data_IF_291835919573
#
_entry.id   IF_291835919573
#
_cell.length_a   1.000
_cell.length_b   1.000
_cell.length_c   1.000
_cell.angle_alpha   90.00
_cell.angle_beta   90.00
_cell.angle_gamma   90.00
#
_symmetry.space_group_name_H-M   'P 1'
#
loop_
_entity.id
_entity.type
_entity.pdbx_description
1 polymer ?
#
# COMPACT_ATOMS: atom_id res chain seq x y z
N UNK A 1 -3.50 21.25 -6.74
CA UNK A 1 -2.40 21.59 -5.56
C UNK A 1 -1.78 22.66 -5.71
N UNK A 2 -1.70 23.90 -5.30
CA UNK A 2 -0.72 24.61 -5.13
C UNK A 2 0.44 24.71 -3.33
N UNK A 3 1.51 24.11 -3.75
CA UNK A 3 2.45 23.64 -2.82
C UNK A 3 3.31 24.89 -3.27
N UNK A 4 3.99 25.59 -1.62
CA UNK A 4 4.43 26.49 -0.92
C UNK A 4 5.42 26.54 -0.25
N UNK A 5 6.45 25.49 0.08
CA UNK A 5 7.20 24.80 1.69
C UNK A 5 8.74 25.63 1.01
N UNK A 6 9.08 25.75 2.10
CA UNK A 6 10.32 26.29 2.09
C UNK A 6 11.42 25.06 2.51
N UNK A 7 12.21 25.37 1.77
CA UNK A 7 13.32 23.90 2.37
C UNK A 7 13.85 24.11 3.75
N UNK A 8 14.05 23.15 4.40
CA UNK A 8 14.40 22.92 5.62
C UNK A 8 13.73 22.31 6.65
N UNK A 9 14.06 22.13 8.13
CA UNK A 9 13.52 21.65 9.36
C UNK A 9 12.78 22.43 9.66
N UNK A 10 11.03 22.43 9.57
CA UNK A 10 9.66 23.28 10.20
C UNK A 10 8.79 22.35 10.62
N UNK A 11 7.98 23.40 11.63
CA UNK A 11 6.81 22.36 12.11
C UNK A 11 5.54 22.67 11.08
N UNK A 12 5.26 21.52 10.44
CA UNK A 12 3.97 21.40 9.55
C UNK A 12 2.85 21.56 10.64
N UNK A 13 1.67 22.25 10.22
CA UNK A 13 0.63 22.52 10.41
C UNK A 13 0.25 21.35 9.39
N UNK A 14 -1.63 20.75 9.48
CA UNK A 14 -2.17 19.88 8.85
C UNK A 14 -2.22 20.32 7.24
N UNK A 15 -2.58 21.67 6.34
CA UNK A 15 -2.35 21.91 5.36
C UNK A 15 -0.84 22.11 4.69
N UNK A 16 0.10 22.14 5.56
CA UNK A 16 1.16 22.02 5.28
C UNK A 16 2.43 20.47 5.08
N UNK A 17 1.18 19.57 6.02
CA UNK A 17 1.84 18.21 5.91
C UNK A 17 0.87 17.61 5.07
N UNK A 18 0.16 17.94 4.29
CA UNK A 18 -0.81 17.65 3.22
C UNK A 18 0.21 18.07 2.01
N UNK A 19 0.66 18.77 2.01
CA UNK A 19 1.66 19.53 0.87
C UNK A 19 2.96 18.59 0.46
N UNK A 20 3.42 18.46 1.64
CA UNK A 20 4.80 17.68 1.97
C UNK A 20 4.30 16.40 1.53
N UNK A 21 3.15 15.48 1.92
CA UNK A 21 2.62 14.37 1.43
C UNK A 21 2.43 14.15 -0.39
N UNK A 22 1.82 15.45 -0.75
CA UNK A 22 1.02 15.18 -1.91
C UNK A 22 2.50 15.74 -2.95
N UNK A 23 3.34 16.38 -2.65
CA UNK A 23 4.51 16.68 -3.45
C UNK A 23 5.02 15.34 -4.25
N UNK A 24 5.14 15.37 -5.52
CA UNK A 24 6.13 14.82 -6.09
C UNK A 24 7.01 14.63 -7.62
N UNK A 25 6.63 16.02 -8.05
CA UNK A 25 7.41 17.09 -9.20
C UNK A 25 6.95 18.67 -9.61
N UNK A 26 7.69 19.10 -9.99
CA UNK A 26 6.81 20.50 -9.98
C UNK A 26 6.41 20.59 -11.72
N UNK A 27 5.76 21.95 -11.92
CA UNK A 27 5.11 22.33 -13.11
C UNK A 27 6.03 22.08 -14.36
N UNK A 28 7.12 22.23 -13.84
CA UNK A 28 8.05 21.94 -15.08
C UNK A 28 9.22 20.41 -14.87
N UNK A 29 8.35 20.00 -14.73
CA UNK A 29 8.96 18.34 -14.60
C UNK A 29 10.18 18.18 -13.10
N UNK A 30 10.62 19.33 -13.00
CA UNK A 30 11.48 18.58 -11.65
C UNK A 30 10.60 18.10 -10.49
N UNK A 31 11.81 17.00 -9.84
CA UNK A 31 11.47 16.26 -8.97
C UNK A 31 12.24 16.56 -7.55
N UNK A 32 12.67 15.39 -6.90
CA UNK A 32 13.63 15.10 -5.94
C UNK A 32 14.93 14.90 -6.42
N UNK A 33 16.03 15.46 -6.22
CA UNK A 33 17.18 14.45 -6.36
C UNK A 33 17.45 13.20 -6.66
N UNK A 34 18.12 12.40 -7.92
CA UNK A 34 17.74 11.26 -8.02
C UNK A 34 18.52 10.31 -7.02
N UNK A 35 19.69 10.80 -5.89
CA UNK A 35 20.17 10.02 -4.76
C UNK A 35 19.10 9.85 -3.59
N UNK A 36 17.68 11.13 -3.52
CA UNK A 36 16.24 10.62 -2.85
C UNK A 36 15.80 9.38 -3.63
N UNK A 37 15.24 9.33 -4.62
CA UNK A 37 14.42 8.98 -5.77
C UNK A 37 13.61 10.03 -5.81
N UNK A 38 13.76 9.75 -7.34
CA UNK A 38 12.92 10.61 -8.26
C UNK A 38 11.28 10.98 -8.07
N UNK A 39 10.40 11.76 -8.59
CA UNK A 39 9.32 11.06 -8.80
C UNK A 39 8.52 10.79 -7.40
N UNK A 40 7.54 9.86 -7.90
CA UNK A 40 7.15 8.90 -7.01
C UNK A 40 7.93 8.47 -5.63
N UNK A 41 9.02 7.74 -6.18
CA UNK A 41 9.83 7.26 -5.29
C UNK A 41 10.56 7.90 -4.41
N UNK A 42 10.45 9.27 -4.95
CA UNK A 42 10.66 10.69 -3.54
C UNK A 42 9.81 10.41 -2.91
N UNK A 43 8.77 10.58 -3.39
CA UNK A 43 7.48 11.10 -2.22
C UNK A 43 6.50 9.66 -1.75
N UNK A 44 6.84 8.64 -2.22
CA UNK A 44 6.85 7.31 -1.24
C UNK A 44 7.88 7.25 0.03
N UNK A 45 8.99 8.12 0.27
CA UNK A 45 10.39 8.01 1.02
C UNK A 45 10.00 8.77 1.76
N UNK A 46 9.34 10.29 1.56
CA UNK A 46 9.06 11.73 2.12
C UNK A 46 7.98 11.10 2.76
N UNK A 47 6.77 10.35 2.37
CA UNK A 47 5.49 9.67 3.60
C UNK A 47 6.33 8.80 4.52
N UNK A 48 6.71 7.87 4.29
CA UNK A 48 7.46 6.97 5.21
C UNK A 48 8.12 7.65 6.38
N UNK A 49 9.20 8.74 5.69
CA UNK A 49 9.60 9.55 7.25
C UNK A 49 8.62 10.51 7.67
N UNK A 50 7.89 10.68 7.07
CA UNK A 50 6.68 11.63 7.94
C UNK A 50 5.88 11.08 8.88
N UNK A 51 5.53 9.29 8.26
CA UNK A 51 4.89 8.68 8.91
C UNK A 51 6.05 8.71 10.69
N UNK A 52 7.05 8.00 10.42
CA UNK A 52 8.02 7.61 11.03
C UNK A 52 8.06 9.33 12.14
N UNK A 53 8.41 10.45 11.84
CA UNK A 53 7.90 11.55 12.48
C UNK A 53 6.66 11.94 13.58
N UNK A 54 5.73 11.55 12.99
CA UNK A 54 4.21 11.20 13.24
C UNK A 54 4.65 10.31 14.74
N UNK A 55 5.12 8.89 14.49
CA UNK A 55 4.89 8.07 15.32
C UNK A 55 5.90 8.31 16.73
N UNK A 56 6.96 8.61 16.21
CA UNK A 56 8.05 9.85 16.90
C UNK A 56 7.43 10.39 18.16
N UNK A 57 6.50 11.39 17.25
CA UNK A 57 5.60 12.90 18.23
C UNK A 57 4.46 12.30 18.96
N UNK A 58 3.57 11.01 18.64
CA UNK A 58 2.98 10.61 19.16
C UNK A 58 3.31 9.73 20.68
N UNK A 59 4.37 9.16 20.13
CA UNK A 59 5.16 8.45 21.74
C UNK A 59 5.69 9.23 22.70
N UNK A 60 5.63 10.80 22.80
CA UNK A 60 5.65 11.15 23.69
C UNK A 60 4.66 11.57 24.66
N UNK A 61 5.33 11.81 26.42
CA UNK A 61 4.39 11.39 27.34
C UNK A 61 3.47 12.50 27.37
N UNK A 62 3.94 14.01 26.68
CA UNK A 62 2.86 14.68 26.30
C UNK A 62 1.59 14.74 25.47
N UNK A 63 1.93 13.43 24.76
CA UNK A 63 0.90 12.86 23.69
C UNK A 63 -0.24 11.73 24.07
N UNK A 64 0.72 11.09 25.21
CA UNK A 64 -0.17 10.19 25.66
C UNK A 64 -1.13 10.36 26.64
N UNK A 65 -0.84 11.46 27.31
CA UNK A 65 -2.02 12.23 28.26
C UNK A 65 -3.22 12.70 27.35
N UNK A 66 -3.23 12.79 26.12
CA UNK A 66 -4.10 13.32 25.04
C UNK A 66 -4.83 12.04 24.04
N UNK A 67 -4.41 10.57 24.40
CA UNK A 67 -4.75 9.24 23.56
C UNK A 67 -6.44 9.35 23.34
N UNK A 68 -7.18 9.77 24.47
CA UNK A 68 -8.59 9.95 23.98
C UNK A 68 -9.54 10.59 23.04
N UNK A 69 -8.51 11.96 23.05
CA UNK A 69 -8.80 12.76 21.77
C UNK A 69 -8.29 11.90 20.72
N UNK A 70 -6.86 11.59 20.02
CA UNK A 70 -6.16 10.84 19.06
C UNK A 70 -7.25 9.57 18.98
N UNK A 71 -7.71 8.81 19.60
CA UNK A 71 -8.51 8.41 19.62
C UNK A 71 -9.72 8.67 18.49
N UNK A 72 -10.30 9.54 19.10
CA UNK A 72 -10.92 9.89 18.38
C UNK A 72 -11.68 10.28 17.52
N UNK A 73 -9.95 11.23 17.27
CA UNK A 73 -9.88 11.63 15.91
C UNK A 73 -9.33 10.21 14.62
N UNK A 74 -8.68 9.45 14.83
CA UNK A 74 -9.15 8.30 14.29
C UNK A 74 -9.88 7.55 14.18
N UNK A 75 -10.95 7.31 14.44
CA UNK A 75 -12.23 6.65 14.52
C UNK A 75 -13.37 7.78 13.44
N UNK A 76 -13.01 8.93 13.46
CA UNK A 76 -13.76 10.02 12.52
C UNK A 76 -13.07 9.95 10.97
N UNK A 77 -11.46 10.02 11.00
CA UNK A 77 -10.97 9.79 10.16
C UNK A 77 -10.09 8.76 8.90
N UNK A 78 -10.26 7.71 9.97
CA UNK A 78 -9.50 6.02 9.36
C UNK A 78 -10.74 5.32 9.27
N UNK A 79 -10.41 4.71 7.74
CA UNK A 79 -11.11 3.32 7.34
C UNK A 79 -9.93 2.17 8.05
N UNK A 80 -10.37 1.59 8.67
CA UNK A 80 -9.77 0.52 9.07
C UNK A 80 -10.60 -0.83 9.62
N UNK A 81 -9.97 -1.96 9.43
CA UNK A 81 -10.83 -3.63 9.83
C UNK A 81 -10.31 -3.62 11.50
N UNK A 82 -9.25 -2.70 12.04
CA UNK A 82 -8.91 -2.72 12.94
C UNK A 82 -10.02 -2.27 14.36
N UNK A 83 -10.03 -3.06 15.39
CA UNK A 83 -11.16 -2.42 16.08
C UNK A 83 -10.46 -1.33 17.26
N UNK A 84 -10.59 0.15 16.43
CA UNK A 84 -10.15 1.00 17.14
C UNK A 84 -10.52 1.16 19.25
N UNK A 85 -11.96 0.75 19.38
CA UNK A 85 -12.54 1.11 20.20
C UNK A 85 -11.23 -0.02 21.21
N UNK A 86 -10.85 -0.75 21.07
CA UNK A 86 -9.39 -1.56 21.75
C UNK A 86 -8.24 -0.71 21.76
N UNK A 87 -7.94 0.18 21.36
CA UNK A 87 -6.83 0.86 21.22
C UNK A 87 -5.95 1.38 22.84
N UNK A 88 -7.34 1.24 23.81
CA UNK A 88 -6.67 1.58 24.95
C UNK A 88 -6.35 0.32 25.57
N UNK A 89 -6.63 -1.36 25.01
CA UNK A 89 -5.49 -2.57 25.42
C UNK A 89 -4.36 -1.99 25.41
N UNK A 90 -3.83 -1.72 23.68
CA UNK A 90 -2.01 -1.24 23.89
C UNK A 90 -1.75 0.11 24.43
N UNK A 91 -2.40 0.25 25.51
CA UNK A 91 -1.62 1.43 25.77
C UNK A 91 -0.67 0.92 26.50
N UNK A 92 -0.79 0.12 27.59
CA UNK A 92 0.48 -0.72 28.48
C UNK A 92 1.98 -0.49 26.96
N UNK A 93 1.59 -0.76 26.22
CA UNK A 93 2.68 -1.47 25.30
C UNK A 93 3.03 0.08 24.70
N UNK A 94 2.78 1.09 24.53
CA UNK A 94 2.65 2.18 24.21
C UNK A 94 3.93 3.04 24.97
N UNK A 95 3.94 2.78 26.04
CA UNK A 95 4.57 3.16 27.21
C UNK A 95 6.03 2.88 27.07
N UNK A 96 6.42 1.38 26.41
CA UNK A 96 7.56 0.88 26.44
C UNK A 96 8.01 0.61 25.39
N UNK A 97 7.23 1.11 24.16
CA UNK A 97 7.74 1.18 22.39
C UNK A 97 8.59 1.88 22.49
N UNK A 98 9.81 1.59 22.22
CA UNK A 98 11.02 2.59 21.69
C UNK A 98 11.42 3.07 20.45
N UNK A 99 10.89 4.62 20.19
CA UNK A 99 11.28 4.92 18.74
C UNK A 99 12.41 4.35 17.80
N UNK A 100 13.03 3.93 18.28
CA UNK A 100 14.48 3.63 18.20
C UNK A 100 14.75 2.12 17.56
N UNK A 101 13.44 1.16 17.78
CA UNK A 101 13.20 -0.27 17.42
C UNK A 101 12.04 0.03 16.04
N UNK A 102 11.39 1.47 15.85
CA UNK A 102 10.54 1.44 14.08
C UNK A 102 11.85 1.20 13.25
N UNK A 103 11.44 0.44 12.46
CA UNK A 103 11.78 -0.27 11.20
C UNK A 103 11.14 0.17 10.46
N UNK A 104 11.36 0.70 9.08
CA UNK A 104 10.63 1.17 7.91
C UNK A 104 11.08 0.17 6.59
N UNK A 105 10.54 -0.58 5.69
CA UNK A 105 11.28 -1.05 4.72
C UNK A 105 9.96 -0.26 3.34
N UNK A 106 11.36 -0.68 2.30
CA UNK A 106 9.99 -0.54 0.55
C UNK A 106 10.32 -1.77 0.27
N UNK A 107 9.08 -2.50 -0.17
CA UNK A 107 10.02 -4.14 -0.77
C UNK A 107 10.30 -3.71 -2.30
N UNK A 108 11.59 -4.45 -1.93
CA UNK A 108 12.27 -3.97 -3.34
C UNK A 108 12.28 -4.39 -4.72
N UNK A 109 12.35 -3.30 -5.39
CA UNK A 109 11.60 -3.85 -6.92
C UNK A 109 11.69 -2.56 -8.12
N UNK A 110 11.95 -2.53 -9.28
CA UNK A 110 12.00 -1.39 -9.51
C UNK A 110 10.91 -0.77 -10.52
N UNK A 111 10.96 0.62 -10.97
CA UNK A 111 10.27 1.03 -11.96
C UNK A 111 9.95 0.65 -13.46
N UNK A 112 8.95 -0.02 -14.35
CA UNK A 112 9.19 -0.64 -15.36
C UNK A 112 7.82 0.05 -16.14
N UNK A 113 8.07 0.50 -17.25
CA UNK A 113 6.97 0.74 -18.23
C UNK A 113 6.73 -0.42 -19.58
N UNK A 114 5.47 -0.56 -19.56
CA UNK A 114 4.66 -1.57 -20.28
C UNK A 114 3.81 -0.98 -20.74
N UNK A 115 3.39 -0.73 -22.53
CA UNK A 115 2.48 -0.20 -22.60
C UNK A 115 2.23 1.19 -22.43
N UNK A 116 3.28 2.09 -22.42
CA UNK A 116 3.29 3.34 -22.00
C UNK A 116 2.88 3.56 -20.00
N UNK A 117 2.77 2.39 -19.68
CA UNK A 117 2.07 2.57 -18.32
C UNK A 117 3.24 2.35 -17.53
N UNK A 118 3.31 2.81 -16.35
CA UNK A 118 4.89 2.62 -15.59
C UNK A 118 4.00 1.85 -14.45
N UNK A 119 5.01 0.85 -13.89
CA UNK A 119 4.20 -0.46 -13.13
C UNK A 119 5.32 -0.26 -11.83
N UNK A 120 5.69 -0.36 -10.75
CA UNK A 120 6.43 -0.61 -10.14
C UNK A 120 7.17 -2.16 -9.71
N UNK A 121 7.34 -2.84 -10.32
CA UNK A 121 7.53 -4.58 -10.14
C UNK A 121 8.47 -4.65 -9.23
N UNK A 122 7.61 -5.83 -8.04
CA UNK A 122 8.20 -6.54 -7.37
C UNK A 122 9.72 -7.05 -7.64
N UNK A 123 10.57 -7.01 -7.08
CA UNK A 123 12.09 -8.26 -6.72
C UNK A 123 11.33 -9.05 -5.88
N UNK A 124 10.92 -10.35 -6.60
CA UNK A 124 10.74 -11.35 -5.40
C UNK A 124 11.86 -12.09 -4.35
N UNK A 125 12.85 -12.25 -5.21
CA UNK A 125 13.80 -12.68 -4.18
C UNK A 125 14.72 -11.60 -3.17
N UNK A 126 14.65 -10.35 -3.32
CA UNK A 126 15.34 -9.70 -2.56
C UNK A 126 13.98 -8.93 -1.48
N UNK A 127 12.69 -9.38 -1.95
CA UNK A 127 11.62 -9.08 -0.85
C UNK A 127 11.42 -10.20 0.09
N UNK A 128 12.21 -11.45 -0.42
CA UNK A 128 11.67 -12.73 0.32
C UNK A 128 12.67 -12.68 1.55
N UNK A 129 13.93 -11.96 1.14
CA UNK A 129 15.20 -11.75 2.08
C UNK A 129 14.32 -10.33 3.35
N UNK A 130 14.02 -9.51 2.70
CA UNK A 130 13.29 -8.30 3.78
C UNK A 130 12.39 -8.91 4.55
N UNK A 131 11.48 -9.58 4.18
CA UNK A 131 10.25 -9.85 5.01
C UNK A 131 10.95 -11.02 5.87
N UNK A 132 11.94 -12.20 5.52
CA UNK A 132 12.18 -13.09 6.71
C UNK A 132 13.35 -12.19 7.52
N UNK A 133 14.14 -11.55 7.45
CA UNK A 133 14.77 -10.51 8.34
C UNK A 133 14.09 -9.77 8.98
N UNK A 134 12.23 -9.14 8.84
CA UNK A 134 11.72 -8.60 9.66
C UNK A 134 10.45 -9.47 10.23
N UNK A 135 10.56 -10.32 10.09
CA UNK A 135 9.12 -11.30 10.35
C UNK A 135 9.72 -12.74 10.62
N UNK A 136 11.21 -13.09 10.46
CA UNK A 136 11.37 -14.60 10.81
C UNK A 136 11.15 -15.46 9.62
N UNK A 137 12.06 -16.36 9.77
CA UNK A 137 11.24 -17.66 8.90
C UNK A 137 10.01 -18.22 9.24
N UNK A 138 9.07 -17.80 8.55
CA UNK A 138 7.84 -18.15 8.42
C UNK A 138 7.68 -20.03 7.79
N UNK A 139 8.18 -21.00 7.99
CA UNK A 139 8.01 -22.02 7.12
C UNK A 139 6.69 -22.26 6.58
N UNK A 140 5.54 -21.78 6.97
CA UNK A 140 4.22 -21.74 6.46
C UNK A 140 3.63 -21.13 5.30
N UNK A 141 4.70 -20.04 5.06
CA UNK A 141 4.69 -19.23 3.62
C UNK A 141 4.44 -19.80 2.68
N UNK A 142 3.32 -20.92 2.18
CA UNK A 142 3.36 -21.94 0.95
C UNK A 142 3.78 -20.96 -0.21
N UNK A 143 4.36 -21.42 -1.46
CA UNK A 143 4.98 -20.59 -2.46
C UNK A 143 3.17 -20.42 -2.97
N UNK A 144 2.62 -19.62 -3.27
CA UNK A 144 1.35 -19.90 -3.99
C UNK A 144 1.48 -19.71 -5.54
N UNK A 145 3.00 -19.62 -5.99
CA UNK A 145 3.73 -19.17 -7.21
C UNK A 145 3.20 -20.58 -7.89
N UNK A 146 3.25 -21.79 -6.99
CA UNK A 146 2.92 -23.33 -7.69
C UNK A 146 1.19 -23.43 -8.18
N UNK A 147 0.38 -22.35 -7.53
CA UNK A 147 -1.03 -22.81 -8.29
C UNK A 147 -1.44 -22.11 -9.49
N UNK A 148 -0.57 -21.62 -10.06
CA UNK A 148 -1.06 -20.67 -11.08
C UNK A 148 -0.45 -21.50 -12.50
N UNK A 149 0.06 -22.32 -11.83
CA UNK A 149 0.49 -23.49 -13.96
C UNK A 149 0.05 -24.37 -14.07
N UNK A 150 -1.09 -24.54 -13.63
CA UNK A 150 -2.11 -26.00 -13.93
C UNK A 150 -3.30 -25.38 -14.50
N UNK A 151 -3.90 -24.29 -14.64
CA UNK A 151 -5.46 -23.57 -15.64
C UNK A 151 -4.69 -23.34 -16.97
N UNK A 152 -3.46 -23.89 -17.28
CA UNK A 152 -3.63 -23.11 -18.96
C UNK A 152 -3.77 -24.68 -20.14
N UNK A 153 -4.29 -25.30 -19.25
CA UNK A 153 -4.67 -26.84 -20.77
C UNK A 153 -6.05 -26.87 -20.44
N UNK A 154 -7.07 -26.18 -20.67
CA UNK A 154 -7.75 -26.74 -21.74
C UNK A 154 -7.56 -26.58 -23.17
N UNK A 155 -7.69 -27.84 -23.44
CA UNK A 155 -7.93 -28.68 -24.92
C UNK A 155 -8.81 -27.69 -25.71
N UNK A 156 -8.18 -27.32 -26.86
CA UNK A 156 -9.13 -26.84 -28.17
C UNK A 156 -10.04 -27.20 -28.83
N UNK A 157 -10.49 -28.39 -28.36
CA UNK A 157 -10.85 -29.73 -29.27
C UNK A 157 -12.36 -30.58 -29.20
N UNK A 158 -12.83 -29.28 -27.65
CA UNK A 158 -14.66 -29.84 -27.71
C UNK A 158 -14.94 -28.93 -27.92
N UNK A 159 -14.84 -27.87 -28.71
CA UNK A 159 -15.79 -26.76 -29.48
C UNK A 159 -16.27 -26.78 -30.99
N UNK A 160 -16.45 -27.85 -31.75
CA UNK A 160 -16.95 -28.14 -32.78
C UNK A 160 -17.77 -29.52 -32.84
N UNK A 161 -18.72 -29.75 -32.34
CA UNK A 161 -19.29 -30.74 -31.70
C UNK A 161 -20.94 -30.18 -31.13
N UNK A 162 -21.38 -29.86 -31.47
CA UNK A 162 -22.94 -29.62 -30.63
C UNK A 162 -23.69 -28.41 -31.36
N UNK A 163 -24.01 -28.06 -32.77
CA UNK A 163 -24.43 -27.37 -33.56
C UNK A 163 -24.92 -27.80 -34.95
N UNK A 164 -25.65 -29.36 -35.21
CA UNK A 164 -26.53 -29.59 -35.90
C UNK A 164 -27.76 -30.65 -35.43
N UNK A 165 -28.93 -30.16 -35.39
CA UNK A 165 -30.27 -30.80 -35.30
C UNK A 165 -31.36 -29.92 -34.13
N UNK A 166 -31.45 -29.41 -34.57
CA UNK A 166 -33.08 -29.20 -34.73
C UNK A 166 -34.29 -27.93 -35.45
N UNK A 167 -34.25 -28.27 -36.26
CA UNK A 167 -34.95 -27.62 -37.48
C UNK A 167 -36.15 -28.65 -37.31
N UNK A 168 -37.56 -26.98 -37.52
CA UNK A 168 -38.81 -27.72 -37.81
C UNK A 168 -39.83 -28.04 -36.74
N UNK A 169 -40.64 -27.78 -35.98
CA UNK A 169 -42.01 -27.80 -36.14
C UNK A 169 -42.87 -26.97 -35.71
N UNK A 170 -43.28 -26.06 -36.77
CA UNK A 170 -44.64 -25.19 -37.13
C UNK A 170 -45.76 -26.25 -36.82
N UNK A 171 -47.03 -26.26 -35.51
CA UNK A 171 -48.16 -26.47 -36.22
C UNK A 171 -49.28 -25.37 -35.04
N UNK A 172 -49.79 -24.75 -36.02
CA UNK A 172 -51.33 -23.87 -35.81
C UNK A 172 -52.55 -24.74 -34.98
N UNK A 173 -53.23 -23.85 -34.43
CA UNK A 173 -54.50 -23.71 -34.23
C UNK A 173 -55.38 -22.41 -33.28
N UNK A 174 -55.49 -21.68 -33.80
CA UNK A 174 -57.38 -21.51 -33.60
C UNK A 174 -57.45 -21.64 -31.61
N UNK A 175 -57.47 -20.62 -31.25
CA UNK A 175 -59.09 -20.26 -30.40
C UNK A 175 -59.34 -18.77 -30.37
#
# INVERSE_FOLDING_TARGET
LYIHLKAGYQLLDGDKAEQVLRFRHNNNGTSYPTSYGDNDLGRMKTQRAFIEAVIKKLATPTTLTKVAELIKVAQENVTTNLDISKAKDYAPYAVEFKTENLKTNTLPGKPECFNNIWFYTQDKTETKKVVEELFGNDDNLEDESKTQSNTNSINSTNLVKNNTTNTVSQDQKNN
#
